data_IF_112485579622
#
_entry.id   IF_112485579622
#
_cell.length_a   1.000
_cell.length_b   1.000
_cell.length_c   1.000
_cell.angle_alpha   90.00
_cell.angle_beta   90.00
_cell.angle_gamma   90.00
#
_symmetry.space_group_name_H-M   'P 1'
#
loop_
_entity.id
_entity.type
_entity.pdbx_description
1 polymer ?
#
# COMPACT_ATOMS: atom_id res chain seq x y z
N UNK A 1 27.75 -2.38 -10.08
CA UNK A 1 26.99 -1.47 -10.49
C UNK A 1 26.46 -0.90 -9.09
N UNK A 2 26.62 0.78 -8.85
CA UNK A 2 26.44 1.10 -6.98
C UNK A 2 25.25 1.32 -6.92
N UNK A 3 24.60 1.72 -6.06
CA UNK A 3 23.12 1.89 -5.57
C UNK A 3 22.79 2.74 -6.24
N UNK A 4 23.18 4.06 -6.33
CA UNK A 4 22.86 5.30 -7.25
C UNK A 4 22.70 5.14 -8.42
N UNK A 5 23.13 4.50 -9.42
CA UNK A 5 23.07 3.69 -10.85
C UNK A 5 22.19 2.94 -10.77
N UNK A 6 21.54 2.25 -9.87
CA UNK A 6 20.68 1.73 -9.86
C UNK A 6 19.30 2.08 -10.12
N UNK A 7 19.49 3.01 -9.08
CA UNK A 7 18.06 3.79 -8.65
C UNK A 7 17.68 5.01 -9.90
N UNK A 8 18.83 5.46 -10.47
CA UNK A 8 18.53 6.19 -11.84
C UNK A 8 18.18 5.34 -12.61
N UNK A 9 18.54 4.36 -12.96
CA UNK A 9 17.99 3.69 -14.49
C UNK A 9 16.96 3.20 -14.05
N UNK A 10 16.56 3.08 -12.62
CA UNK A 10 14.90 2.70 -12.10
C UNK A 10 14.33 4.01 -12.67
N UNK A 11 14.94 5.23 -12.03
CA UNK A 11 13.97 6.48 -12.13
C UNK A 11 13.25 6.82 -13.72
N UNK A 12 14.61 6.48 -14.72
CA UNK A 12 14.55 6.80 -16.00
C UNK A 12 13.20 5.70 -16.47
N UNK A 13 13.33 4.44 -15.70
CA UNK A 13 11.84 3.34 -16.81
C UNK A 13 10.46 3.79 -16.09
N UNK A 14 10.98 4.47 -15.05
CA UNK A 14 9.11 5.09 -14.28
C UNK A 14 8.80 5.84 -15.04
N UNK A 15 9.37 6.54 -16.01
CA UNK A 15 8.63 7.94 -16.29
C UNK A 15 7.64 7.52 -17.33
N UNK A 16 8.04 6.44 -18.22
CA UNK A 16 7.66 7.14 -19.34
C UNK A 16 5.81 5.98 -19.77
N UNK A 17 5.11 5.01 -18.89
CA UNK A 17 4.46 4.28 -19.73
C UNK A 17 3.30 3.74 -18.63
N UNK A 18 2.76 4.81 -18.55
CA UNK A 18 1.08 4.68 -17.44
C UNK A 18 0.59 5.91 -17.98
N UNK A 19 -0.77 6.23 -18.88
CA UNK A 19 -1.24 7.17 -19.21
C UNK A 19 -2.14 7.95 -18.19
N UNK A 20 -1.00 8.06 -17.08
CA UNK A 20 -1.53 8.88 -16.32
C UNK A 20 -1.31 10.58 -16.60
N UNK A 21 -1.98 11.53 -16.22
CA UNK A 21 -1.29 12.76 -16.37
C UNK A 21 -0.36 13.47 -15.85
N UNK A 22 0.49 13.50 -17.07
CA UNK A 22 2.15 14.05 -15.83
C UNK A 22 1.96 15.18 -15.31
N UNK A 23 1.09 15.87 -14.86
CA UNK A 23 1.10 16.57 -14.01
C UNK A 23 0.35 16.51 -12.40
N UNK A 24 -0.38 15.38 -12.74
CA UNK A 24 -0.63 14.80 -11.27
C UNK A 24 0.55 13.87 -10.43
N UNK A 25 0.61 13.64 -9.59
CA UNK A 25 1.60 12.76 -8.54
C UNK A 25 0.98 11.44 -8.71
N UNK A 26 1.75 10.77 -8.66
CA UNK A 26 2.16 9.24 -9.14
C UNK A 26 1.61 8.62 -7.97
N UNK A 27 0.37 8.10 -7.79
CA UNK A 27 0.15 7.30 -6.44
C UNK A 27 -0.16 6.22 -6.62
N UNK A 28 0.10 5.17 -5.60
CA UNK A 28 -0.05 3.71 -5.21
C UNK A 28 -1.13 3.64 -3.73
N UNK A 29 -2.18 3.13 -4.12
CA UNK A 29 -3.10 3.20 -3.14
C UNK A 29 -2.91 1.65 -2.31
N UNK A 30 -3.32 1.25 -0.78
CA UNK A 30 -3.34 0.31 -0.57
C UNK A 30 -4.47 -0.14 0.38
N UNK A 31 -4.75 -1.05 0.66
CA UNK A 31 -6.12 -1.51 1.62
C UNK A 31 -4.88 -1.56 2.64
N UNK A 32 -6.42 -1.53 4.09
CA UNK A 32 -6.04 -2.01 5.30
C UNK A 32 -6.13 -3.22 5.91
N UNK A 33 -7.30 -3.75 5.42
CA UNK A 33 -8.10 -4.94 6.27
C UNK A 33 -7.42 -6.15 5.56
N UNK A 34 -6.51 -7.07 5.86
CA UNK A 34 -5.56 -8.45 5.22
C UNK A 34 -4.80 -7.49 4.65
N UNK A 35 -4.32 -6.59 4.36
CA UNK A 35 -3.38 -6.00 3.53
C UNK A 35 -2.17 -5.67 4.22
N UNK A 36 -2.71 -4.06 4.58
CA UNK A 36 -1.22 -3.52 6.10
C UNK A 36 -1.74 -4.33 7.19
N UNK A 37 -3.32 -4.65 7.81
CA UNK A 37 -3.46 -4.54 8.61
C UNK A 37 -3.71 -6.38 8.51
N UNK A 38 -3.05 -7.24 9.35
CA UNK A 38 -3.15 -9.12 9.46
C UNK A 38 -4.62 -8.80 10.33
N UNK A 39 -5.42 -9.04 9.63
CA UNK A 39 -6.77 -9.43 11.02
C UNK A 39 -7.23 -10.83 11.47
N UNK A 40 -5.86 -12.09 11.00
CA UNK A 40 -6.36 -13.16 11.00
C UNK A 40 -6.68 -13.91 12.53
N UNK A 41 -5.73 -13.27 13.57
CA UNK A 41 -5.82 -13.15 15.01
C UNK A 41 -7.00 -12.33 15.27
N UNK A 42 -6.89 -11.13 14.82
CA UNK A 42 -8.51 -10.34 15.26
C UNK A 42 -9.63 -10.96 14.95
N UNK A 43 -9.75 -11.74 13.78
CA UNK A 43 -11.20 -12.32 12.97
C UNK A 43 -11.64 -13.33 14.25
N UNK A 44 -10.25 -13.92 14.33
CA UNK A 44 -10.66 -14.94 15.71
C UNK A 44 -11.56 -15.02 17.45
N UNK A 45 -10.96 -13.37 17.52
CA UNK A 45 -11.07 -12.91 18.96
C UNK A 45 -12.66 -12.48 18.35
N UNK A 46 -13.32 -11.70 17.29
CA UNK A 46 -14.46 -11.46 16.93
C UNK A 46 -15.45 -12.28 16.19
N UNK A 47 -15.15 -14.07 16.79
CA UNK A 47 -16.41 -14.78 16.19
C UNK A 47 -16.33 -14.35 15.03
N UNK A 48 -15.54 -14.20 14.07
CA UNK A 48 -15.71 -14.34 12.64
C UNK A 48 -16.48 -13.17 12.22
N UNK A 49 -17.07 -12.11 13.10
CA UNK A 49 -18.09 -11.09 12.97
C UNK A 49 -17.07 -9.51 12.60
N UNK A 50 -16.63 -9.46 11.38
CA UNK A 50 -15.99 -8.18 11.37
C UNK A 50 -16.52 -6.43 11.81
N UNK A 51 -17.74 -7.07 12.10
CA UNK A 51 -18.61 -5.43 12.26
C UNK A 51 -18.19 -5.20 13.67
N UNK A 52 -18.12 -6.40 14.44
CA UNK A 52 -17.37 -6.70 15.79
C UNK A 52 -16.55 -5.48 16.11
N UNK A 53 -15.35 -5.41 15.04
CA UNK A 53 -13.60 -4.73 14.86
C UNK A 53 -13.97 -3.27 14.55
N UNK A 54 -15.01 -2.75 15.11
CA UNK A 54 -14.99 -0.96 14.47
C UNK A 54 -13.86 -0.30 15.58
N UNK A 55 -12.98 0.42 15.00
CA UNK A 55 -11.55 0.90 15.86
C UNK A 55 -10.50 0.13 16.15
N UNK A 56 -11.02 -1.28 15.64
CA UNK A 56 -9.46 -2.31 16.02
C UNK A 56 -8.47 -3.23 14.83
N UNK A 57 -7.55 -3.24 14.51
CA UNK A 57 -6.38 -3.42 13.22
C UNK A 57 -6.24 -4.69 14.46
N UNK A 58 -5.06 -5.79 13.30
CA UNK A 58 -4.27 -6.94 13.78
C UNK A 58 -3.42 -5.87 13.56
N UNK A 59 -2.02 -7.30 13.46
CA UNK A 59 -0.82 -6.59 13.71
C UNK A 59 -0.05 -6.47 12.44
N UNK A 60 0.73 -5.41 12.41
CA UNK A 60 0.91 -4.11 10.83
C UNK A 60 2.02 -5.87 9.99
N UNK A 61 1.49 -5.36 8.77
CA UNK A 61 2.01 -6.46 7.70
C UNK A 61 3.24 -5.85 7.51
N UNK A 62 4.38 -6.15 8.24
CA UNK A 62 5.93 -5.26 7.54
C UNK A 62 6.45 -5.71 6.36
N UNK A 63 6.15 -6.75 5.77
CA UNK A 63 6.82 -6.78 3.98
C UNK A 63 5.95 -5.25 3.83
N UNK A 64 4.35 -5.21 3.75
CA UNK A 64 3.51 -4.03 3.10
C UNK A 64 4.12 -2.98 2.99
N UNK A 65 4.36 -2.45 4.40
CA UNK A 65 5.23 -1.42 4.91
C UNK A 65 6.44 -1.17 4.28
N UNK A 66 7.24 -2.12 4.20
CA UNK A 66 8.49 -2.03 3.63
C UNK A 66 8.95 -1.97 2.15
N UNK A 67 7.63 -2.72 1.78
CA UNK A 67 7.22 -2.23 0.30
C UNK A 67 6.54 -1.05 0.02
N UNK A 68 6.00 -0.34 0.49
CA UNK A 68 5.44 0.90 0.67
C UNK A 68 6.82 2.09 0.82
N UNK A 69 7.66 1.80 1.77
CA UNK A 69 8.69 2.74 1.82
C UNK A 69 9.91 2.87 0.88
N UNK A 70 9.86 1.60 0.14
CA UNK A 70 10.05 1.45 -1.68
C UNK A 70 9.78 2.34 -2.89
N UNK A 71 8.69 2.04 -2.29
CA UNK A 71 8.03 3.01 -3.78
C UNK A 71 7.42 4.50 -3.80
N UNK A 72 7.98 5.00 -2.19
CA UNK A 72 7.94 6.08 -1.58
C UNK A 72 9.08 6.60 -2.15
N UNK A 73 10.37 5.88 -2.32
CA UNK A 73 11.89 6.17 -2.46
C UNK A 73 11.78 6.40 -4.19
N UNK A 74 11.19 5.35 -4.45
CA UNK A 74 11.00 6.15 -6.42
C UNK A 74 10.20 7.12 -7.02
N UNK A 75 9.62 7.51 -6.05
CA UNK A 75 8.78 9.57 -6.36
C UNK A 75 7.49 8.86 -5.92
N UNK A 76 6.79 7.52 -6.16
CA UNK A 76 5.41 7.59 -5.91
C UNK A 76 4.83 8.35 -4.72
N UNK A 77 3.73 9.00 -4.77
CA UNK A 77 3.08 8.91 -3.60
C UNK A 77 1.87 7.62 -3.16
N UNK A 78 1.65 7.60 -1.80
CA UNK A 78 1.45 6.36 -1.06
C UNK A 78 0.21 7.00 -0.52
N UNK A 79 -0.77 6.55 -1.15
CA UNK A 79 -2.22 6.47 -0.28
C UNK A 79 -2.69 5.38 0.42
N UNK A 80 -3.14 5.80 1.42
CA UNK A 80 -4.09 4.42 2.06
C UNK A 80 -5.96 4.71 1.92
N UNK A 81 -6.42 3.46 1.35
CA UNK A 81 -7.82 3.48 0.34
C UNK A 81 -8.16 2.07 1.42
N UNK A 82 -9.36 2.64 1.93
CA UNK A 82 -10.49 1.68 2.68
C UNK A 82 -11.68 1.79 2.97
N UNK A 83 -12.52 0.23 3.04
CA UNK A 83 -13.92 0.81 3.09
C UNK A 83 -14.48 0.57 3.97
N UNK A 84 -13.90 0.90 4.93
CA UNK A 84 -13.78 1.23 6.77
C UNK A 84 -14.73 2.73 6.93
N UNK A 85 -15.90 2.92 7.56
CA UNK A 85 -16.72 3.92 7.62
C UNK A 85 -15.42 5.03 8.06
N UNK A 86 -16.05 6.39 7.79
CA UNK A 86 -15.59 7.58 8.06
C UNK A 86 -15.13 7.86 9.34
N UNK A 87 -16.15 6.95 10.49
CA UNK A 87 -15.98 7.09 12.17
C UNK A 87 -14.79 6.59 12.39
N UNK A 88 -14.07 5.65 11.80
CA UNK A 88 -12.87 5.35 11.69
C UNK A 88 -11.71 6.02 11.80
N UNK A 89 -11.60 7.31 11.33
CA UNK A 89 -10.92 8.00 10.55
C UNK A 89 -9.43 7.67 11.94
N UNK A 90 -10.03 8.41 13.12
CA UNK A 90 -9.14 8.69 14.10
C UNK A 90 -8.50 7.65 14.80
N UNK A 91 -9.25 5.86 14.74
CA UNK A 91 -8.58 5.17 15.25
C UNK A 91 -7.70 4.46 13.98
N UNK A 92 -7.38 4.83 13.30
CA UNK A 92 -6.66 4.37 12.01
C UNK A 92 -5.71 5.45 11.66
N UNK A 93 -5.71 7.05 11.89
CA UNK A 93 -4.19 7.47 12.08
C UNK A 93 -3.26 7.03 13.30
N UNK A 94 -4.07 6.79 14.57
CA UNK A 94 -3.72 6.02 15.84
C UNK A 94 -2.41 5.35 15.15
N UNK A 95 -3.27 4.28 14.69
CA UNK A 95 -2.60 2.77 14.22
C UNK A 95 -1.18 3.14 13.30
N UNK A 96 -2.05 3.81 12.07
CA UNK A 96 -1.06 4.38 11.19
C UNK A 96 0.13 5.11 11.72
N UNK A 97 0.41 5.96 12.40
CA UNK A 97 1.15 6.54 13.42
C UNK A 97 2.09 5.04 14.63
N UNK A 98 1.35 4.30 15.11
CA UNK A 98 2.26 3.64 16.05
C UNK A 98 2.95 2.75 15.29
N UNK A 99 2.72 2.11 14.37
CA UNK A 99 3.70 1.13 13.35
C UNK A 99 4.20 2.45 12.27
N UNK A 100 4.30 3.42 12.37
CA UNK A 100 5.24 4.09 11.02
C UNK A 100 4.78 4.04 9.83
N UNK A 101 3.77 4.04 9.58
CA UNK A 101 3.13 3.56 8.02
C UNK A 101 3.07 4.77 7.38
N UNK A 102 3.98 4.47 6.35
CA UNK A 102 4.29 6.06 5.09
C UNK A 102 3.09 6.61 4.49
N UNK A 103 2.44 7.49 4.18
CA UNK A 103 1.23 7.67 3.30
C UNK A 103 1.61 9.06 3.37
N UNK A 104 0.94 9.46 2.52
CA UNK A 104 0.22 11.12 1.71
C UNK A 104 -0.75 11.31 2.25
N UNK A 105 -1.83 10.54 1.45
CA UNK A 105 -3.45 10.63 1.63
C UNK A 105 -4.04 9.39 2.73
N UNK A 106 -5.19 9.94 2.67
CA UNK A 106 -5.94 8.69 3.50
C UNK A 106 -7.59 8.75 3.17
N UNK A 107 -7.74 8.00 1.94
CA UNK A 107 -9.23 8.07 2.00
C UNK A 107 -10.04 6.82 2.18
N UNK A 108 -11.72 7.07 3.35
CA UNK A 108 -12.22 5.99 3.45
C UNK A 108 -13.73 5.91 2.77
N UNK A 109 -13.92 6.66 1.93
CA UNK A 109 -15.46 6.96 1.31
C UNK A 109 -15.15 6.71 -0.05
N UNK A 110 -14.74 7.81 -0.19
CA UNK A 110 -14.35 7.67 -2.12
C UNK A 110 -13.07 7.12 -2.73
N UNK A 111 -13.29 6.33 -3.99
CA UNK A 111 -12.14 6.02 -4.62
C UNK A 111 -10.96 6.95 -5.20
N UNK A 112 -10.25 7.27 -4.57
CA UNK A 112 -9.32 8.39 -5.49
C UNK A 112 -8.84 7.77 -6.90
N UNK A 113 -8.36 9.27 -7.71
CA UNK A 113 -7.79 8.55 -8.67
C UNK A 113 -5.92 8.12 -7.81
N UNK A 114 -5.67 6.60 -8.58
CA UNK A 114 -4.47 6.04 -7.89
C UNK A 114 -3.80 4.98 -9.56
N UNK A 115 -2.56 4.94 -9.36
CA UNK A 115 -2.44 3.97 -10.82
C UNK A 115 -2.57 2.73 -10.02
N UNK A 116 -2.09 2.23 -9.07
CA UNK A 116 -2.65 1.05 -8.27
C UNK A 116 -3.11 0.48 -7.47
N UNK A 117 -3.79 -0.33 -7.39
CA UNK A 117 -4.24 -0.62 -5.61
C UNK A 117 -3.67 -1.81 -5.35
N UNK A 118 -3.17 -1.95 -3.99
CA UNK A 118 -2.39 -3.27 -3.30
C UNK A 118 -3.92 -3.63 -2.24
N UNK A 119 -4.31 -4.55 -2.97
CA UNK A 119 -5.38 -5.47 -1.86
C UNK A 119 -5.19 -6.90 -1.61
N UNK A 120 -5.28 -7.46 -0.64
CA UNK A 120 -5.54 -8.44 -0.47
C UNK A 120 -6.20 -9.46 -1.50
N UNK A 121 -7.27 -9.12 -1.38
CA UNK A 121 -8.57 -9.76 -2.59
C UNK A 121 -8.38 -9.55 -3.79
N UNK A 122 -6.87 -9.15 -4.20
CA UNK A 122 -6.67 -9.02 -5.77
C UNK A 122 -5.12 -9.59 -5.92
N UNK A 123 -4.19 -9.27 -4.98
CA UNK A 123 -3.27 -9.51 -4.65
C UNK A 123 -2.39 -10.18 -3.59
N UNK A 124 -2.18 -11.87 -3.64
CA UNK A 124 -1.76 -12.43 -2.28
C UNK A 124 -0.62 -11.59 -1.84
N UNK A 125 -0.94 -10.88 -0.76
CA UNK A 125 -0.01 -9.78 -0.39
C UNK A 125 0.93 -10.46 1.27
N UNK A 126 0.25 -12.07 1.09
CA UNK A 126 1.35 -13.22 2.15
C UNK A 126 2.35 -13.80 1.55
N UNK A 127 2.23 -13.37 0.16
CA UNK A 127 3.73 -14.41 -0.94
C UNK A 127 4.47 -13.63 -0.93
N UNK A 128 5.76 -13.92 -1.16
CA UNK A 128 6.89 -12.64 -1.62
C UNK A 128 6.64 -12.58 -2.73
N UNK A 129 6.21 -12.84 -3.25
CA UNK A 129 5.80 -12.46 -5.14
C UNK A 129 4.83 -11.19 -5.33
N UNK A 130 4.40 -10.87 -4.33
CA UNK A 130 3.11 -9.63 -4.43
C UNK A 130 3.82 -8.37 -5.07
N UNK A 131 5.22 -8.07 -4.08
CA UNK A 131 6.06 -6.83 -4.83
C UNK A 131 6.77 -6.88 -5.53
N UNK A 132 7.12 -8.26 -6.07
CA UNK A 132 7.14 -8.08 -7.88
C UNK A 132 6.68 -8.22 -8.45
N UNK A 133 5.46 -7.87 -8.63
CA UNK A 133 4.21 -8.40 -8.73
C UNK A 133 3.96 -6.84 -9.12
N UNK A 134 3.74 -6.34 -8.69
CA UNK A 134 3.99 -4.95 -7.71
C UNK A 134 5.04 -4.21 -9.14
N UNK A 135 5.85 -4.45 -8.68
CA UNK A 135 7.00 -3.63 -9.65
C UNK A 135 7.32 -4.01 -11.02
N UNK A 136 6.51 -5.18 -11.42
CA UNK A 136 6.39 -5.62 -12.75
C UNK A 136 4.86 -4.74 -13.60
N UNK A 137 3.98 -4.28 -13.03
CA UNK A 137 2.86 -3.61 -12.89
C UNK A 137 3.40 -2.04 -13.34
N UNK A 138 4.36 -1.83 -12.42
CA UNK A 138 4.98 -0.69 -12.36
C UNK A 138 6.17 -0.35 -13.42
N UNK A 139 6.32 -1.38 -14.38
CA UNK A 139 7.32 -1.52 -15.21
C UNK A 139 8.78 -1.55 -14.17
N UNK A 140 9.21 -1.97 -13.64
CA UNK A 140 10.12 -1.46 -12.58
C UNK A 140 11.55 -2.90 -12.35
N UNK A 141 10.73 -3.98 -13.79
CA UNK A 141 12.08 -4.77 -13.33
C UNK A 141 13.07 -4.57 -14.05
N UNK A 142 14.23 -4.58 -13.42
CA UNK A 142 15.63 -4.71 -13.97
C UNK A 142 15.99 -6.31 -14.28
N UNK A 143 15.88 -6.18 -15.83
CA UNK A 143 16.42 -7.25 -16.97
C UNK A 143 17.85 -7.10 -15.94
N UNK A 144 18.10 -8.77 -15.83
CA UNK A 144 19.52 -9.14 -15.58
C UNK A 144 20.45 -8.89 -16.34
#
# INVERSE_FOLDING_TARGET
>A
MTLSRALDKISQITADKVNWPNHLPKVIAFDIDGTLSDNRKLMKTLNGNPLRGCGKFGEPNKEVIKGMRFVRKLGYKIAIYTARAKSETQPLKRWLNKHKVPYDYLWLDKKPPFIILVDDRVVDVGKKMWFRDLLSKLRIICQK
#
